data_IF_041413010324
#
_entry.id   IF_041413010324
#
_cell.length_a   1.000
_cell.length_b   1.000
_cell.length_c   1.000
_cell.angle_alpha   90.00
_cell.angle_beta   90.00
_cell.angle_gamma   90.00
#
_symmetry.space_group_name_H-M   'P 1'
#
loop_
_entity.id
_entity.type
_entity.pdbx_description
1 polymer ?
#
# COMPACT_ATOMS: atom_id res chain seq x y z
N UNK A 1 10.72 26.07 17.34
CA UNK A 1 9.45 25.47 17.75
C UNK A 1 8.94 24.18 18.42
N UNK A 2 8.21 23.81 19.23
CA UNK A 2 7.85 22.43 19.33
C UNK A 2 6.77 21.82 18.26
N UNK A 3 7.31 21.01 17.47
CA UNK A 3 5.95 20.51 16.63
C UNK A 3 5.37 19.44 17.34
N UNK A 4 4.25 19.42 17.47
CA UNK A 4 3.05 18.36 17.50
C UNK A 4 3.57 16.67 16.55
N UNK A 5 3.23 17.14 15.50
CA UNK A 5 2.98 16.03 14.36
C UNK A 5 4.29 16.64 13.10
N UNK A 6 5.04 15.04 13.33
CA UNK A 6 5.82 14.68 12.10
C UNK A 6 5.46 13.86 10.94
N UNK A 7 5.00 14.99 10.33
CA UNK A 7 4.36 14.95 8.40
C UNK A 7 5.73 14.38 7.70
N UNK A 8 6.24 12.88 6.80
CA UNK A 8 6.63 12.45 6.64
C UNK A 8 6.12 11.93 5.28
N UNK A 9 6.80 12.54 3.99
CA UNK A 9 6.24 12.57 2.63
C UNK A 9 7.48 11.66 2.05
N UNK A 10 7.39 10.44 1.90
CA UNK A 10 8.57 10.18 0.82
C UNK A 10 8.38 9.81 -0.76
N UNK A 11 8.87 10.62 -1.31
CA UNK A 11 8.87 11.19 -2.68
C UNK A 11 10.33 10.37 -3.14
N UNK A 12 10.07 10.68 -4.60
CA UNK A 12 10.71 10.09 -5.88
C UNK A 12 9.94 10.23 -7.22
N UNK A 13 10.38 11.42 -8.20
CA UNK A 13 9.82 11.72 -9.29
C UNK A 13 8.26 11.93 -9.15
N UNK A 14 7.74 12.66 -8.72
CA UNK A 14 6.66 13.40 -8.05
C UNK A 14 6.09 14.41 -8.42
N UNK A 15 6.77 15.39 -9.54
CA UNK A 15 6.38 16.60 -9.82
C UNK A 15 4.86 16.97 -10.21
N UNK A 16 4.47 16.28 -10.74
CA UNK A 16 2.34 15.71 -10.62
C UNK A 16 2.35 15.68 -10.08
N UNK A 17 2.35 15.48 -8.54
CA UNK A 17 1.51 15.27 -7.65
C UNK A 17 2.19 16.04 -6.27
N UNK A 18 3.15 16.24 -6.30
CA UNK A 18 3.98 16.73 -4.68
C UNK A 18 2.82 18.32 -4.05
N UNK A 19 2.52 19.25 -5.75
CA UNK A 19 1.99 20.22 -5.15
C UNK A 19 0.46 20.19 -4.69
N UNK A 20 -0.15 18.71 -5.33
CA UNK A 20 -1.50 18.89 -4.66
C UNK A 20 -1.49 18.21 -3.08
N UNK A 21 -0.60 17.53 -2.90
CA UNK A 21 -0.24 16.38 -1.90
C UNK A 21 -0.22 17.45 -0.52
N UNK A 22 1.05 18.67 -1.00
CA UNK A 22 1.27 19.76 0.21
C UNK A 22 0.19 20.58 -0.02
N UNK A 23 -0.42 20.95 -0.40
CA UNK A 23 -1.93 21.75 -0.45
C UNK A 23 -2.93 21.11 0.28
N UNK A 24 -3.14 19.98 0.43
CA UNK A 24 -3.69 18.85 1.11
C UNK A 24 -3.22 19.04 2.52
N UNK A 25 -2.02 18.78 2.64
CA UNK A 25 -1.45 19.20 4.05
C UNK A 25 -1.46 20.19 4.39
N UNK A 26 -1.51 21.46 3.96
CA UNK A 26 -1.44 22.79 4.64
C UNK A 26 -3.06 23.23 5.04
N UNK A 27 -3.73 22.66 3.90
CA UNK A 27 -5.67 22.55 4.22
C UNK A 27 -6.20 21.77 5.52
N UNK A 28 -5.07 21.13 6.00
CA UNK A 28 -6.17 20.36 7.12
C UNK A 28 -5.97 21.10 8.62
N UNK A 29 -7.62 20.48 9.20
CA UNK A 29 -8.20 20.90 10.16
C UNK A 29 -6.98 21.33 11.17
N UNK A 30 -6.04 20.21 11.50
CA UNK A 30 -4.90 19.88 12.62
C UNK A 30 -4.00 21.33 12.12
N UNK A 31 -4.21 21.72 13.43
CA UNK A 31 -3.17 23.67 13.00
C UNK A 31 -2.20 23.21 12.55
N UNK A 32 -1.34 24.06 11.55
CA UNK A 32 0.16 23.72 10.12
C UNK A 32 0.18 24.14 10.77
N UNK A 33 0.56 24.96 11.78
CA UNK A 33 2.24 25.34 12.61
C UNK A 33 2.71 24.42 13.71
N UNK A 34 1.58 23.52 13.75
CA UNK A 34 2.28 22.13 15.28
C UNK A 34 2.76 21.08 14.07
N UNK A 35 2.84 21.34 12.66
CA UNK A 35 2.91 20.37 11.98
C UNK A 35 4.58 20.95 11.64
N UNK A 36 5.56 19.44 11.83
CA UNK A 36 7.12 19.66 11.45
C UNK A 36 6.77 18.76 9.73
N UNK A 37 6.52 19.12 8.70
CA UNK A 37 6.07 18.31 7.04
C UNK A 37 7.20 18.49 6.24
N UNK A 38 7.88 16.99 6.49
CA UNK A 38 9.32 16.82 5.64
C UNK A 38 9.39 16.09 4.71
N UNK A 39 9.45 16.79 3.55
CA UNK A 39 9.87 15.88 1.97
C UNK A 39 10.86 15.39 1.81
N UNK A 40 10.50 14.26 1.78
CA UNK A 40 12.41 13.37 2.32
C UNK A 40 12.45 12.44 1.09
N UNK A 41 13.28 12.87 -0.52
CA UNK A 41 13.39 12.71 -1.62
C UNK A 41 14.28 11.79 -1.86
N UNK A 42 13.87 11.01 -2.62
CA UNK A 42 15.45 9.90 -2.96
C UNK A 42 16.16 9.94 -3.98
N UNK A 43 16.32 10.91 -4.24
CA UNK A 43 16.86 12.10 -5.30
C UNK A 43 15.88 12.27 -6.85
N UNK A 44 14.99 12.63 -6.69
CA UNK A 44 14.75 13.21 -7.99
C UNK A 44 15.36 13.94 -8.83
N UNK A 45 14.85 13.41 -10.31
CA UNK A 45 15.46 14.05 -11.65
C UNK A 45 14.16 14.82 -12.38
N UNK A 46 13.30 15.19 -11.87
CA UNK A 46 12.29 16.03 -12.25
C UNK A 46 12.33 17.60 -11.53
N UNK A 47 10.72 17.78 -11.48
CA UNK A 47 10.72 19.16 -10.87
C UNK A 47 10.18 18.85 -9.65
N UNK A 48 10.44 17.54 -8.90
CA UNK A 48 10.00 17.49 -7.38
C UNK A 48 10.23 18.47 -6.47
N UNK A 49 11.71 18.54 -6.64
CA UNK A 49 12.87 19.47 -6.08
C UNK A 49 12.70 20.57 -5.55
N UNK A 50 12.17 21.33 -6.78
CA UNK A 50 12.05 22.98 -7.21
C UNK A 50 10.92 22.76 -6.30
N UNK A 51 9.34 22.49 -6.84
CA UNK A 51 8.16 22.35 -6.49
C UNK A 51 8.54 22.54 -4.67
N UNK A 52 9.19 21.85 -4.23
CA UNK A 52 9.32 21.39 -2.69
C UNK A 52 9.78 22.35 -2.00
N UNK A 53 10.76 23.35 -2.78
CA UNK A 53 11.57 24.63 -2.42
C UNK A 53 10.54 25.22 -2.24
N UNK A 54 9.89 25.59 -3.19
CA UNK A 54 9.49 26.88 -3.38
C UNK A 54 8.18 27.06 -2.38
N UNK A 55 7.53 25.74 -1.66
CA UNK A 55 6.84 25.49 -0.57
C UNK A 55 7.35 25.56 1.11
N UNK A 56 8.84 25.98 0.78
CA UNK A 56 9.30 25.61 1.87
C UNK A 56 9.98 27.10 1.98
N UNK A 57 9.84 27.72 0.74
CA UNK A 57 10.20 29.47 0.86
C UNK A 57 9.12 30.34 1.66
N UNK A 58 7.82 29.40 1.22
CA UNK A 58 6.37 30.49 2.15
C UNK A 58 6.52 29.85 3.24
N UNK A 59 6.56 28.38 3.48
CA UNK A 59 6.00 27.76 4.63
C UNK A 59 6.97 27.35 5.68
N UNK A 60 7.63 27.72 6.64
CA UNK A 60 8.89 27.41 7.29
C UNK A 60 8.82 26.22 7.87
N UNK A 61 7.78 25.04 8.33
CA UNK A 61 7.41 23.94 9.01
C UNK A 61 7.55 23.03 7.32
N UNK A 62 8.05 23.36 6.18
CA UNK A 62 7.95 22.29 5.31
C UNK A 62 9.18 22.21 5.08
N UNK A 63 9.86 21.23 4.84
CA UNK A 63 11.20 20.90 4.73
C UNK A 63 11.54 19.93 3.79
N UNK A 64 12.86 20.14 2.33
CA UNK A 64 13.17 19.11 1.78
C UNK A 64 14.66 18.16 2.62
N UNK A 65 14.56 16.92 2.52
CA UNK A 65 15.27 16.36 3.10
C UNK A 65 15.95 15.73 1.87
N UNK A 66 16.91 15.41 1.71
CA UNK A 66 17.85 13.89 0.83
C UNK A 66 18.03 12.58 1.17
N UNK A 67 17.12 11.72 0.33
CA UNK A 67 17.04 10.35 0.95
C UNK A 67 18.21 9.70 -0.01
N UNK A 68 19.70 9.33 0.36
CA UNK A 68 20.61 8.62 -0.30
C UNK A 68 20.17 7.51 -0.66
N UNK A 69 19.14 6.86 0.27
CA UNK A 69 18.67 4.92 -0.07
C UNK A 69 17.93 4.79 -0.91
N UNK A 70 17.08 5.85 -1.41
CA UNK A 70 16.02 6.01 -2.70
C UNK A 70 14.83 5.20 -2.42
N UNK A 71 14.57 4.44 -0.98
CA UNK A 71 13.48 3.62 -1.15
C UNK A 71 12.76 4.84 -0.23
N UNK A 72 11.29 3.67 0.29
CA UNK A 72 10.50 4.97 1.09
C UNK A 72 10.94 4.23 2.55
N UNK A 73 11.02 3.42 3.40
CA UNK A 73 11.70 3.01 4.34
C UNK A 73 11.87 3.53 5.05
N UNK A 74 13.75 4.49 4.07
CA UNK A 74 14.98 4.84 4.50
C UNK A 74 14.64 6.34 4.63
N UNK A 75 13.00 6.96 3.46
CA UNK A 75 12.87 8.00 3.62
C UNK A 75 11.93 8.23 5.21
N UNK A 76 11.35 6.90 4.96
CA UNK A 76 10.37 7.44 6.63
C UNK A 76 11.21 7.35 8.04
N UNK A 77 12.51 6.23 7.73
CA UNK A 77 13.35 6.84 8.71
C UNK A 77 13.91 8.02 8.97
N UNK A 78 14.79 8.57 7.81
CA UNK A 78 15.39 9.62 8.05
C UNK A 78 14.14 10.83 8.22
N UNK A 79 12.76 11.24 7.93
CA UNK A 79 11.72 11.80 8.53
C UNK A 79 11.81 11.64 9.90
N UNK A 80 11.69 10.33 10.69
CA UNK A 80 11.57 10.38 12.15
C UNK A 80 13.08 10.89 12.89
N UNK A 81 13.58 10.32 12.61
CA UNK A 81 14.90 11.17 12.99
C UNK A 81 15.36 12.66 13.06
N UNK A 82 14.94 12.73 12.01
CA UNK A 82 14.73 14.59 11.96
C UNK A 82 13.55 15.51 12.73
N UNK A 83 13.23 15.21 13.53
CA UNK A 83 11.89 15.02 13.61
C UNK A 83 11.35 15.06 15.44
N UNK A 84 11.29 15.72 16.51
CA UNK A 84 11.21 15.10 17.97
C UNK A 84 9.56 15.51 18.35
N UNK A 85 9.19 15.82 17.07
CA UNK A 85 7.17 15.20 17.38
C UNK A 85 6.96 14.11 18.08
N UNK A 86 6.14 13.97 19.10
CA UNK A 86 5.39 12.73 19.52
C UNK A 86 4.37 12.26 18.38
N UNK A 87 4.22 12.26 17.46
CA UNK A 87 3.18 12.05 16.36
C UNK A 87 3.61 11.82 15.55
N UNK A 88 3.76 10.81 14.79
CA UNK A 88 4.43 10.44 13.37
C UNK A 88 3.59 9.94 12.05
N UNK A 89 3.06 11.05 11.04
CA UNK A 89 2.47 10.36 10.58
C UNK A 89 2.86 10.69 8.92
N UNK A 90 2.51 9.27 8.56
CA UNK A 90 3.19 8.67 7.09
C UNK A 90 2.03 9.56 6.11
N UNK A 91 2.86 9.78 5.01
CA UNK A 91 1.64 9.98 3.77
C UNK A 91 2.67 10.25 2.44
N UNK A 92 2.10 9.66 1.87
CA UNK A 92 2.15 9.30 0.34
C UNK A 92 2.34 10.42 -0.97
N UNK A 93 3.59 10.60 -1.19
CA UNK A 93 3.28 11.75 -2.50
C UNK A 93 2.00 12.57 -3.65
N UNK A 94 1.60 11.07 -3.82
CA UNK A 94 0.75 10.79 -5.20
C UNK A 94 -0.54 10.74 -4.57
N UNK A 95 -0.90 10.71 -3.16
CA UNK A 95 -2.27 10.23 -2.50
C UNK A 95 -2.78 12.04 -2.08
N UNK A 96 -4.06 12.09 -1.92
CA UNK A 96 -4.67 13.85 -1.23
C UNK A 96 -5.30 13.15 -0.22
N UNK A 97 -5.52 13.85 0.74
CA UNK A 97 -5.82 13.78 2.19
C UNK A 97 -7.07 14.79 2.86
N UNK A 98 -8.60 13.46 3.60
CA UNK A 98 -9.25 14.73 3.14
C UNK A 98 -8.86 15.54 4.24
N UNK A 99 -9.50 17.23 4.72
CA UNK A 99 -9.26 18.02 5.59
C UNK A 99 -9.36 17.57 7.29
N UNK A 100 -9.84 16.67 7.86
CA UNK A 100 -9.56 15.97 9.29
C UNK A 100 -8.49 14.56 8.92
N UNK A 101 -8.16 14.38 8.18
CA UNK A 101 -7.23 13.15 8.30
C UNK A 101 -6.76 13.11 9.11
N UNK A 102 -5.59 14.27 9.56
CA UNK A 102 -4.52 14.28 10.52
C UNK A 102 -5.27 14.54 11.65
N UNK A 103 -6.01 14.88 12.14
CA UNK A 103 -6.93 15.57 13.26
C UNK A 103 -7.22 14.16 13.51
N UNK A 104 -7.89 13.31 12.52
CA UNK A 104 -8.38 11.90 13.04
C UNK A 104 -7.54 11.11 13.52
N UNK A 105 -6.54 11.07 12.37
CA UNK A 105 -5.30 10.24 13.40
C UNK A 105 -5.00 10.24 14.37
N UNK A 106 -4.65 11.71 15.09
CA UNK A 106 -4.23 11.74 16.39
C UNK A 106 -5.25 11.82 17.31
N UNK A 107 -6.37 11.85 17.03
CA UNK A 107 -7.49 11.33 18.19
C UNK A 107 -7.75 10.22 18.11
N UNK A 108 -7.59 9.12 17.42
CA UNK A 108 -7.52 7.74 17.45
C UNK A 108 -6.31 7.14 18.12
N UNK A 109 -4.86 7.87 18.20
CA UNK A 109 -3.82 7.62 19.01
C UNK A 109 -4.22 7.96 19.93
N UNK A 110 -4.87 9.19 20.74
CA UNK A 110 -4.78 9.38 22.06
C UNK A 110 -5.90 8.92 23.01
N UNK A 111 -6.99 8.50 22.07
CA UNK A 111 -8.16 7.61 22.37
C UNK A 111 -7.45 6.33 23.23
N UNK A 112 -6.71 5.51 22.86
CA UNK A 112 -6.36 4.39 23.19
C UNK A 112 -4.49 3.88 23.24
N UNK A 113 -3.88 4.53 24.18
CA UNK A 113 -2.63 4.24 24.01
C UNK A 113 -2.33 2.79 23.88
N UNK A 114 -3.05 2.01 23.34
CA UNK A 114 -2.32 0.49 23.12
C UNK A 114 -2.66 0.36 21.43
N UNK A 115 -2.76 1.39 20.70
CA UNK A 115 -2.42 1.67 19.10
C UNK A 115 -1.83 2.16 18.75
N UNK A 116 -0.89 1.18 18.05
CA UNK A 116 0.53 1.53 17.77
C UNK A 116 0.71 2.20 16.62
N UNK A 117 -0.12 2.12 15.53
CA UNK A 117 -0.74 2.73 14.26
C UNK A 117 -2.43 2.73 13.98
N UNK A 118 -2.60 3.87 12.99
CA UNK A 118 -3.89 4.28 13.18
C UNK A 118 -4.02 4.73 11.65
N UNK A 119 -4.99 4.40 10.73
CA UNK A 119 -5.00 4.52 9.44
C UNK A 119 -6.38 4.18 9.22
N UNK A 120 -6.80 4.60 8.09
CA UNK A 120 -8.47 4.79 7.51
C UNK A 120 -8.17 4.50 5.93
N UNK A 121 -9.65 4.65 5.41
CA UNK A 121 -10.19 4.46 4.10
C UNK A 121 -9.27 5.44 2.88
N UNK A 122 -9.00 3.92 1.96
CA UNK A 122 -7.92 4.35 1.05
C UNK A 122 -9.07 4.46 -0.38
N UNK A 123 -9.78 5.36 -0.75
CA UNK A 123 -10.43 5.66 -2.02
C UNK A 123 -9.36 5.69 -3.39
N UNK A 124 -10.14 4.52 -4.28
CA UNK A 124 -9.04 4.57 -5.40
C UNK A 124 -9.53 5.34 -6.80
N UNK A 125 -9.31 6.55 -7.55
CA UNK A 125 -9.63 7.19 -7.96
C UNK A 125 -8.85 6.36 -9.41
N UNK A 126 -9.55 6.56 -10.51
CA UNK A 126 -8.88 6.15 -11.84
C UNK A 126 -7.96 7.69 -12.41
N UNK A 127 -6.91 7.12 -12.95
CA UNK A 127 -6.28 8.08 -13.15
C UNK A 127 -5.88 8.89 -14.14
N UNK A 128 -7.12 8.46 -15.13
CA UNK A 128 -8.08 9.52 -16.36
C UNK A 128 -8.90 8.64 -16.85
N UNK A 129 -9.61 9.32 -17.56
CA UNK A 129 -10.82 8.66 -18.27
C UNK A 129 -10.52 7.18 -19.39
N UNK A 130 -9.73 6.48 -19.49
CA UNK A 130 -9.67 5.81 -20.53
C UNK A 130 -10.19 4.18 -19.82
N UNK A 131 -10.60 3.48 -20.60
CA UNK A 131 -10.98 2.29 -20.03
C UNK A 131 -10.12 1.28 -18.82
N UNK A 132 -9.29 1.40 -19.15
CA UNK A 132 -8.40 0.46 -18.43
C UNK A 132 -8.09 1.33 -17.25
N UNK A 133 -8.04 2.33 -16.93
CA UNK A 133 -7.62 3.01 -15.66
C UNK A 133 -9.46 3.19 -14.63
N UNK A 134 -10.22 3.11 -15.77
CA UNK A 134 -11.43 3.14 -14.63
C UNK A 134 -11.90 1.48 -14.61
N UNK A 135 -11.42 0.34 -15.46
CA UNK A 135 -11.45 -0.86 -14.85
C UNK A 135 -10.75 -1.35 -13.83
N UNK A 136 -9.27 -0.39 -13.21
CA UNK A 136 -8.34 -0.55 -12.47
C UNK A 136 -9.01 -0.38 -11.38
N UNK A 137 -10.03 1.01 -11.32
CA UNK A 137 -10.44 1.61 -10.04
C UNK A 137 -11.46 0.46 -9.64
N UNK A 138 -12.23 0.23 -10.29
CA UNK A 138 -13.11 -0.79 -10.13
C UNK A 138 -12.84 -2.17 -9.40
N UNK A 139 -11.46 -2.50 -10.15
CA UNK A 139 -11.10 -3.78 -9.38
C UNK A 139 -10.91 -3.48 -8.08
N UNK A 140 -10.06 -2.76 -7.60
CA UNK A 140 -9.28 -2.08 -5.98
C UNK A 140 -10.57 -2.30 -5.17
N UNK A 141 -12.00 -2.69 -5.67
CA UNK A 141 -13.23 -2.83 -4.46
C UNK A 141 -13.74 -3.81 -4.41
N UNK A 142 -13.25 -5.03 -5.13
CA UNK A 142 -13.83 -6.05 -5.54
C UNK A 142 -12.92 -7.22 -4.65
N UNK A 143 -13.83 -7.78 -3.69
CA UNK A 143 -12.96 -8.60 -3.14
C UNK A 143 -12.39 -9.73 -4.01
N UNK A 144 -12.54 -10.24 -4.75
CA UNK A 144 -12.45 -11.24 -5.94
C UNK A 144 -10.61 -10.16 -6.54
N UNK A 145 -10.79 -8.98 -6.48
CA UNK A 145 -9.65 -8.70 -7.34
C UNK A 145 -8.37 -8.46 -6.61
N UNK A 146 -8.37 -7.50 -5.05
CA UNK A 146 -7.65 -7.18 -4.53
C UNK A 146 -7.41 -7.79 -2.94
N UNK A 147 -8.37 -8.84 -3.01
CA UNK A 147 -8.54 -8.90 -1.59
C UNK A 147 -9.53 -8.23 -0.60
N UNK A 148 -9.88 -8.53 0.51
CA UNK A 148 -10.96 -7.94 1.27
C UNK A 148 -10.00 -6.97 2.56
N UNK A 149 -9.16 -6.11 1.77
CA UNK A 149 -8.33 -5.51 2.67
C UNK A 149 -9.34 -4.23 3.47
N UNK A 150 -9.36 -3.96 5.05
CA UNK A 150 -10.36 -2.98 5.65
C UNK A 150 -9.89 -1.72 5.03
N UNK A 151 -8.73 -1.32 4.39
CA UNK A 151 -8.77 0.39 3.63
C UNK A 151 -9.40 0.53 2.98
N UNK A 152 -9.86 -0.99 1.94
CA UNK A 152 -10.92 -0.68 0.79
C UNK A 152 -12.33 -0.94 0.92
N UNK A 153 -12.25 -1.95 1.19
CA UNK A 153 -13.99 -2.48 1.82
C UNK A 153 -14.49 -2.45 3.06
N UNK A 154 -13.94 -1.81 4.30
CA UNK A 154 -14.27 -1.68 5.48
C UNK A 154 -15.11 -0.58 5.20
N UNK A 155 -16.18 -0.66 6.56
CA UNK A 155 -17.13 0.08 6.89
C UNK A 155 -17.50 0.69 8.01
N UNK A 156 -16.83 0.06 9.40
CA UNK A 156 -17.06 0.03 10.51
C UNK A 156 -15.44 0.26 11.15
N UNK A 157 -15.26 1.09 12.32
CA UNK A 157 -14.01 0.75 13.07
C UNK A 157 -13.36 -0.76 13.27
N UNK A 158 -12.31 -1.06 13.34
CA UNK A 158 -11.58 -1.99 13.61
C UNK A 158 -10.10 -2.90 13.50
N UNK A 159 -9.88 -3.50 14.34
CA UNK A 159 -8.37 -3.73 14.68
C UNK A 159 -7.98 -4.83 13.49
N UNK A 160 -7.19 -4.16 13.09
CA UNK A 160 -6.38 -4.94 11.57
C UNK A 160 -5.42 -5.40 11.24
N UNK A 161 -4.67 -5.81 10.35
CA UNK A 161 -3.71 -6.21 9.86
C UNK A 161 -2.56 -5.50 9.84
N UNK A 162 -3.51 -4.93 8.91
CA UNK A 162 -2.05 -3.52 8.05
C UNK A 162 -3.15 -2.45 7.77
N UNK A 163 -2.63 -0.80 8.23
CA UNK A 163 -3.35 0.05 7.30
C UNK A 163 -2.59 1.28 6.50
N UNK A 164 -3.00 1.23 5.06
CA UNK A 164 -2.17 2.41 4.67
C UNK A 164 -1.82 3.75 5.34
N UNK A 165 -1.06 4.37 4.64
CA UNK A 165 -0.55 5.83 5.45
C UNK A 165 -0.86 5.94 6.98
N UNK A 166 -0.19 5.13 7.50
CA UNK A 166 -0.35 5.28 8.95
C UNK A 166 0.09 6.72 9.92
N UNK A 167 -0.50 6.73 10.82
CA UNK A 167 0.36 7.47 11.82
C UNK A 167 0.17 6.47 13.07
N UNK A 168 1.61 7.32 13.67
CA UNK A 168 2.13 6.03 14.92
C UNK A 168 2.89 6.99 16.19
N UNK A 169 2.61 6.62 17.67
CA UNK A 169 3.05 7.62 18.35
C UNK A 169 5.01 7.20 18.10
N UNK A 170 5.36 8.26 18.51
CA UNK A 170 6.96 8.31 18.69
C UNK A 170 7.63 7.43 19.55
N UNK A 171 6.60 6.73 20.58
CA UNK A 171 7.15 5.51 21.38
C UNK A 171 7.42 3.76 21.05
N UNK A 172 6.30 4.06 19.65
CA UNK A 172 6.05 2.81 18.73
C UNK A 172 8.02 2.63 17.97
N UNK A 173 8.13 3.85 17.35
CA UNK A 173 9.70 3.58 16.30
C UNK A 173 10.87 3.74 17.84
N UNK A 174 10.38 4.22 18.81
CA UNK A 174 11.62 3.88 20.06
C UNK A 174 11.35 2.88 20.26
N UNK A 175 9.92 1.65 20.50
CA UNK A 175 10.05 0.13 21.15
C UNK A 175 10.57 -0.78 20.10
N UNK A 176 9.96 -0.10 18.79
CA UNK A 176 10.01 -1.40 17.78
C UNK A 176 11.40 -1.10 16.72
N UNK A 177 11.57 0.10 16.74
CA UNK A 177 12.68 0.79 15.74
C UNK A 177 11.97 1.12 14.77
N UNK A 178 13.00 1.04 13.69
CA UNK A 178 12.54 1.78 12.17
C UNK A 178 12.18 0.83 11.09
N UNK A 179 11.33 1.19 9.98
CA UNK A 179 11.19 0.57 9.15
C UNK A 179 12.33 -0.19 8.43
N UNK A 180 12.29 -1.29 7.80
CA UNK A 180 13.39 -2.45 7.18
C UNK A 180 13.87 -1.73 6.34
N UNK A 181 14.99 -1.26 5.53
CA UNK A 181 16.05 -0.23 4.92
C UNK A 181 15.97 -1.58 3.51
N UNK A 182 15.96 -2.92 3.81
CA UNK A 182 16.27 -3.42 2.57
C UNK A 182 14.86 -4.38 1.65
N UNK A 183 13.84 -3.79 2.70
CA UNK A 183 12.42 -4.13 1.99
C UNK A 183 11.98 -2.61 0.82
N UNK A 184 12.39 -3.30 -0.60
CA UNK A 184 11.73 -1.89 -1.19
C UNK A 184 10.28 -2.07 -1.40
N UNK A 185 9.27 -3.21 -1.30
CA UNK A 185 8.16 -3.17 -0.84
C UNK A 185 7.85 -3.53 0.64
N UNK A 186 6.75 -3.71 0.42
CA UNK A 186 5.90 -4.63 1.94
C UNK A 186 6.27 -4.18 3.00
N UNK A 187 7.18 -3.10 3.03
CA UNK A 187 7.62 -2.39 4.50
C UNK A 187 6.56 -2.18 5.79
N UNK A 188 5.45 -2.00 4.92
CA UNK A 188 4.43 -1.29 6.07
C UNK A 188 3.63 -2.96 7.13
N UNK A 189 3.20 -3.77 5.85
CA UNK A 189 2.86 -5.01 6.23
C UNK A 189 4.26 -5.19 7.04
N UNK A 190 5.40 -5.61 7.68
CA UNK A 190 6.48 -6.08 8.10
C UNK A 190 6.35 -4.92 9.45
N UNK A 191 6.37 -4.04 8.94
CA UNK A 191 6.43 -2.84 10.37
C UNK A 191 4.80 -3.36 11.42
N UNK A 192 3.95 -3.05 11.06
CA UNK A 192 2.92 -3.39 11.21
C UNK A 192 2.66 -4.49 12.09
N UNK A 193 3.02 -5.75 11.47
CA UNK A 193 3.63 -7.03 11.98
C UNK A 193 4.54 -6.95 13.72
N UNK A 194 5.71 -5.60 13.20
CA UNK A 194 6.70 -5.89 14.47
C UNK A 194 5.87 -4.97 15.64
N UNK A 195 4.97 -4.25 15.31
CA UNK A 195 4.09 -3.18 16.51
C UNK A 195 3.01 -4.38 16.87
N UNK A 196 2.60 -5.17 15.96
CA UNK A 196 1.63 -5.87 16.56
C UNK A 196 2.27 -7.05 18.05
N UNK A 197 3.31 -7.49 17.11
CA UNK A 197 4.15 -8.33 18.76
C UNK A 197 4.75 -7.63 19.53
N UNK A 198 4.64 -6.72 19.32
CA UNK A 198 5.39 -5.64 20.48
C UNK A 198 4.16 -5.56 21.22
N UNK A 199 2.84 -5.78 21.14
CA UNK A 199 1.60 -5.79 21.95
C UNK A 199 0.69 -4.47 21.75
N UNK A 200 1.72 -3.68 20.57
CA UNK A 200 0.57 -3.02 20.63
C UNK A 200 -1.00 -3.20 19.44
N UNK A 201 -2.29 -2.30 18.81
CA UNK A 201 -2.84 -2.88 17.98
C UNK A 201 -2.67 -1.85 16.50
N UNK A 202 -2.91 -2.25 15.79
CA UNK A 202 -3.19 -1.27 14.47
C UNK A 202 -4.75 -1.26 14.28
N UNK A 203 -4.98 -0.07 14.07
CA UNK A 203 -6.31 0.58 14.11
C UNK A 203 -6.74 1.58 12.74
N UNK A 204 -8.02 0.60 12.21
CA UNK A 204 -8.59 0.95 10.91
C UNK A 204 -9.76 1.80 11.36
N UNK A 205 -10.28 3.23 10.94
CA UNK A 205 -11.34 3.94 11.05
C UNK A 205 -11.89 4.50 9.73
N UNK A 206 -12.94 3.97 9.29
CA UNK A 206 -13.45 4.28 8.07
C UNK A 206 -13.50 6.08 7.93
N UNK A 207 -13.51 6.82 8.86
CA UNK A 207 -13.71 8.10 8.74
C UNK A 207 -12.50 9.06 8.43
N UNK A 208 -11.53 8.18 8.84
CA UNK A 208 -10.14 8.86 8.11
C UNK A 208 -9.81 8.90 6.52
N UNK A 209 -10.14 9.68 5.69
CA UNK A 209 -10.16 9.16 4.25
C UNK A 209 -8.95 9.91 3.33
N UNK A 210 -8.32 9.16 2.55
CA UNK A 210 -7.66 9.52 1.83
C UNK A 210 -7.76 8.97 0.33
N UNK A 211 -7.47 9.38 -0.88
CA UNK A 211 -7.19 8.71 -2.44
C UNK A 211 -6.16 9.02 -2.83
N UNK A 212 -6.20 8.03 -3.57
CA UNK A 212 -5.45 7.46 -4.17
C UNK A 212 -5.43 7.26 -6.16
N UNK A 213 -4.47 7.38 -7.17
CA UNK A 213 -4.98 7.17 -8.49
C UNK A 213 -4.61 6.15 -8.64
N UNK A 214 -5.17 4.75 -9.06
CA UNK A 214 -5.02 3.58 -9.61
C UNK A 214 -4.30 3.60 -11.12
N UNK A 215 -3.32 2.61 -11.60
CA UNK A 215 -2.49 2.69 -12.54
C UNK A 215 -3.37 2.68 -13.90
N UNK A 216 -3.00 3.45 -15.07
CA UNK A 216 -3.68 3.90 -16.05
C UNK A 216 -3.55 2.80 -17.23
N UNK A 217 -2.91 2.12 -16.92
CA UNK A 217 -2.85 0.50 -17.98
C UNK A 217 -2.66 -0.63 -17.39
N UNK A 218 -3.60 -1.83 -17.99
CA UNK A 218 -3.29 -3.23 -17.96
C UNK A 218 -1.79 -3.22 -17.27
N UNK A 219 -0.78 -3.38 -18.26
CA UNK A 219 0.66 -3.25 -18.20
C UNK A 219 1.30 -2.96 -16.87
N UNK A 220 0.76 -1.09 -16.09
CA UNK A 220 1.17 -1.05 -15.40
C UNK A 220 0.66 -1.67 -13.95
N UNK A 221 -0.50 -2.14 -14.01
CA UNK A 221 -0.98 -3.15 -12.77
C UNK A 221 -0.39 -4.42 -12.66
N UNK A 222 -0.67 -4.93 -14.02
CA UNK A 222 0.53 -6.35 -13.55
C UNK A 222 1.81 -5.98 -12.96
N UNK A 223 2.32 -4.87 -13.84
CA UNK A 223 4.21 -4.73 -13.19
C UNK A 223 4.08 -4.37 -11.51
N UNK A 224 2.77 -3.78 -11.52
CA UNK A 224 2.42 -2.84 -9.91
C UNK A 224 2.16 -4.70 -8.78
N UNK A 225 1.37 -5.70 -9.55
CA UNK A 225 1.14 -6.59 -8.74
C UNK A 225 2.38 -7.71 -8.47
N UNK A 226 3.08 -7.45 -9.64
CA UNK A 226 4.20 -8.78 -10.19
C UNK A 226 5.35 -8.22 -8.76
N UNK A 227 5.31 -6.82 -8.75
CA UNK A 227 6.16 -5.78 -8.00
C UNK A 227 5.60 -6.64 -6.32
N UNK A 228 4.73 -6.03 -5.88
CA UNK A 228 3.64 -6.70 -5.01
C UNK A 228 3.51 -8.06 -3.90
N UNK A 229 4.19 -9.23 -5.16
CA UNK A 229 3.67 -10.31 -4.84
C UNK A 229 5.40 -10.55 -4.85
N UNK A 230 6.51 -10.68 -5.35
CA UNK A 230 7.81 -10.61 -5.02
C UNK A 230 8.10 -9.90 -3.84
N UNK A 231 7.67 -8.75 -3.70
CA UNK A 231 8.01 -8.77 -2.34
C UNK A 231 7.28 -9.64 -0.83
N UNK A 232 5.85 -9.98 -1.30
CA UNK A 232 4.99 -10.67 0.12
C UNK A 232 6.23 -12.27 -0.44
N UNK A 233 6.66 -12.83 -1.36
CA UNK A 233 7.63 -13.97 -1.48
C UNK A 233 9.26 -13.57 -0.95
N UNK A 234 9.35 -12.06 -0.80
CA UNK A 234 10.87 -12.32 0.52
C UNK A 234 10.31 -12.06 1.67
N UNK A 235 8.93 -11.56 2.41
CA UNK A 235 8.64 -11.93 4.14
C UNK A 235 8.80 -13.52 4.37
N UNK A 236 8.84 -13.96 3.23
CA UNK A 236 8.52 -15.72 3.93
C UNK A 236 10.03 -16.00 4.46
N UNK A 237 11.03 -14.80 4.42
CA UNK A 237 12.62 -15.06 4.47
C UNK A 237 12.39 -14.27 6.08
N UNK A 238 12.09 -13.07 5.74
CA UNK A 238 12.27 -11.86 6.58
C UNK A 238 11.40 -11.94 7.83
N UNK A 239 9.57 -12.26 7.69
CA UNK A 239 9.09 -12.20 9.01
C UNK A 239 7.23 -12.81 8.03
N UNK A 240 7.58 -14.28 8.34
CA UNK A 240 6.07 -14.89 7.87
C UNK A 240 5.01 -14.18 8.31
N UNK A 241 4.70 -13.65 9.53
CA UNK A 241 3.50 -13.73 10.52
C UNK A 241 2.56 -12.09 9.71
N UNK A 242 3.66 -11.70 8.80
CA UNK A 242 3.35 -9.94 8.02
C UNK A 242 2.48 -10.59 7.21
N UNK A 243 2.40 -12.14 6.37
CA UNK A 243 2.01 -12.47 5.53
C UNK A 243 0.19 -12.96 5.59
N UNK A 244 -0.74 -11.86 5.42
CA UNK A 244 -2.34 -12.13 5.50
C UNK A 244 -2.58 -13.68 4.57
N UNK A 245 -3.13 -14.33 4.57
CA UNK A 245 -3.77 -15.21 3.95
C UNK A 245 -4.25 -14.93 2.51
N UNK A 246 -4.86 -13.51 2.70
CA UNK A 246 -5.25 -13.13 1.25
C UNK A 246 -4.00 -13.44 0.10
N UNK A 247 -2.71 -13.09 0.73
CA UNK A 247 -1.63 -13.02 -0.18
C UNK A 247 -1.19 -14.32 -0.79
N UNK A 248 -1.79 -15.58 -0.04
CA UNK A 248 -1.41 -17.10 -0.65
C UNK A 248 -2.83 -17.26 -1.35
N UNK A 249 -3.75 -16.43 -1.66
CA UNK A 249 -4.76 -16.84 -2.93
C UNK A 249 -3.98 -16.91 -3.98
N UNK A 250 -3.26 -15.64 -4.80
CA UNK A 250 -2.85 -16.07 -6.08
C UNK A 250 -1.52 -16.88 -6.40
N UNK A 251 -0.69 -16.86 -5.03
CA UNK A 251 0.63 -17.99 -4.93
C UNK A 251 0.00 -19.17 -5.03
N UNK A 252 -1.01 -19.53 -4.56
CA UNK A 252 -1.77 -20.95 -4.58
C UNK A 252 -2.71 -21.48 -6.16
N UNK A 253 -2.75 -20.22 -6.81
CA UNK A 253 -3.52 -20.47 -8.04
C UNK A 253 -2.43 -20.65 -9.27
N UNK A 254 -1.21 -19.73 -9.15
CA UNK A 254 -0.34 -20.36 -9.72
C UNK A 254 0.72 -21.45 -9.84
N UNK A 255 0.88 -21.77 -8.75
CA UNK A 255 1.69 -23.00 -8.23
C UNK A 255 0.27 -24.39 -8.68
N UNK A 256 -0.74 -24.18 -8.29
CA UNK A 256 -1.51 -25.40 -8.90
C UNK A 256 -1.74 -25.26 -10.17
N UNK A 257 -1.57 -24.34 -11.21
CA UNK A 257 -1.20 -24.23 -12.80
C UNK A 257 0.06 -24.98 -12.95
N UNK A 258 0.82 -25.16 -12.55
CA UNK A 258 2.38 -25.22 -12.56
C UNK A 258 2.44 -27.01 -12.30
N UNK A 259 2.06 -27.05 -11.47
CA UNK A 259 2.13 -28.02 -10.63
C UNK A 259 0.80 -29.40 -11.61
N UNK A 260 -0.19 -28.57 -11.79
CA UNK A 260 -1.08 -29.39 -12.45
C UNK A 260 -1.12 -29.73 -13.41
N UNK A 261 -0.45 -28.28 -14.47
CA UNK A 261 0.06 -28.89 -15.61
C UNK A 261 1.21 -30.03 -15.64
N UNK A 262 2.38 -29.93 -14.91
CA UNK A 262 2.72 -30.93 -14.53
C UNK A 262 2.77 -32.65 -14.88
N UNK A 263 2.23 -32.44 -14.28
CA UNK A 263 0.93 -33.58 -13.57
C UNK A 263 0.23 -33.97 -14.64
N UNK A 264 -0.46 -33.03 -15.17
CA UNK A 264 -0.88 -33.67 -16.31
C UNK A 264 -0.51 -34.18 -17.65
N UNK A 265 0.88 -34.31 -17.43
CA UNK A 265 1.63 -34.78 -18.80
C UNK A 265 2.00 -36.18 -18.55
N UNK A 266 2.06 -36.54 -16.90
CA UNK A 266 2.17 -37.91 -16.60
C UNK A 266 0.77 -38.92 -16.34
N UNK A 267 -0.18 -37.91 -16.48
CA UNK A 267 -1.33 -39.07 -15.47
C UNK A 267 -2.76 -38.08 -15.54
N UNK A 268 -3.58 -38.84 -16.64
CA UNK A 268 -4.89 -38.52 -17.57
C UNK A 268 -5.99 -37.42 -16.26
N UNK A 269 -5.61 -38.23 -15.48
CA UNK A 269 -6.90 -37.86 -14.29
C UNK A 269 -6.58 -36.43 -13.68
N UNK A 270 -5.17 -35.81 -13.82
CA UNK A 270 -4.90 -34.40 -13.31
C UNK A 270 -4.84 -33.63 -14.45
N UNK A 271 -5.34 -33.72 -15.77
CA UNK A 271 -6.33 -33.06 -16.66
C UNK A 271 -7.31 -32.82 -16.63
N UNK A 272 -8.00 -33.62 -15.79
CA UNK A 272 -9.80 -33.15 -15.53
C UNK A 272 -9.55 -32.21 -14.24
N UNK A 273 -8.01 -32.33 -13.18
CA UNK A 273 -8.79 -31.92 -12.03
C UNK A 273 -8.06 -30.42 -12.51
N UNK A 274 -6.88 -30.41 -13.34
CA UNK A 274 -6.77 -28.34 -13.60
C UNK A 274 -7.67 -28.09 -14.43
N UNK A 275 -8.25 -28.46 -15.10
CA UNK A 275 -9.54 -28.03 -15.79
C UNK A 275 -11.13 -27.50 -15.17
N UNK A 276 -10.77 -28.51 -14.39
CA UNK A 276 -11.56 -28.65 -13.61
C UNK A 276 -11.75 -27.31 -12.54
N UNK A 277 -10.23 -27.27 -11.83
CA UNK A 277 -9.79 -25.71 -11.02
C UNK A 277 -9.89 -24.70 -12.10
N UNK A 278 -9.43 -24.85 -13.28
CA UNK A 278 -9.35 -23.47 -14.16
C UNK A 278 -11.09 -23.12 -14.69
N UNK A 279 -11.80 -24.13 -15.06
CA UNK A 279 -13.06 -23.51 -14.97
C UNK A 279 -13.80 -23.09 -13.54
N UNK A 280 -13.79 -23.72 -12.99
CA UNK A 280 -13.95 -22.78 -10.91
C UNK A 280 -13.44 -21.37 -11.11
N UNK A 281 -12.17 -21.38 -10.82
CA UNK A 281 -11.43 -19.69 -11.27
C UNK A 281 -12.28 -18.84 -12.03
N UNK A 282 -12.26 -19.80 -13.31
CA UNK A 282 -13.05 -18.37 -14.74
C UNK A 282 -14.47 -18.04 -13.89
N UNK A 283 -15.30 -19.24 -13.60
CA UNK A 283 -16.48 -18.97 -13.33
C UNK A 283 -16.16 -17.82 -12.28
N UNK A 284 -16.01 -18.01 -11.33
CA UNK A 284 -15.44 -16.80 -10.25
C UNK A 284 -15.21 -15.83 -10.48
N UNK A 285 -14.42 -15.38 -11.32
CA UNK A 285 -13.64 -14.11 -12.07
C UNK A 285 -14.82 -13.83 -12.77
N UNK A 286 -15.58 -14.36 -13.65
CA UNK A 286 -16.80 -13.97 -14.61
C UNK A 286 -17.80 -13.81 -13.69
N UNK A 287 -18.09 -14.41 -12.90
CA UNK A 287 -19.25 -13.93 -11.51
C UNK A 287 -19.11 -12.52 -10.69
N UNK A 288 -17.83 -12.68 -10.46
CA UNK A 288 -17.24 -11.15 -10.09
C UNK A 288 -17.38 -9.97 -11.10
N UNK A 289 -17.00 -10.00 -12.18
CA UNK A 289 -16.52 -9.47 -13.29
C UNK A 289 -18.51 -8.91 -13.74
N UNK A 290 -18.90 -10.16 -13.85
CA UNK A 290 -20.53 -9.59 -14.08
C UNK A 290 -20.82 -8.64 -12.99
N UNK A 291 -20.71 -9.17 -12.15
CA UNK A 291 -21.50 -8.11 -10.33
C UNK A 291 -20.84 -6.53 -10.65
N UNK A 292 -19.33 -6.83 -10.58
CA UNK A 292 -18.75 -5.11 -10.81
C UNK A 292 -19.75 -4.67 -12.07
N UNK A 293 -19.55 -5.27 -13.51
CA UNK A 293 -20.21 -4.47 -14.66
C UNK A 293 -21.90 -4.43 -14.16
N UNK A 294 -22.34 -4.80 -13.77
CA UNK A 294 -23.62 -4.65 -13.57
C UNK A 294 -24.09 -3.32 -12.58
N UNK A 295 -23.17 -3.03 -12.06
CA UNK A 295 -23.19 -1.62 -10.95
C UNK A 295 -22.55 -0.81 -11.65
N UNK A 296 -21.34 -0.60 -12.61
CA UNK A 296 -20.43 0.06 -13.04
C UNK A 296 -20.44 0.54 -14.65
N UNK A 297 -21.59 -0.34 -15.10
CA UNK A 297 -21.59 -0.33 -16.98
C UNK A 297 -21.01 -1.47 -17.17
N UNK A 298 -21.84 -1.93 -18.41
CA UNK A 298 -21.56 -3.44 -19.06
C UNK A 298 -20.38 -3.20 -20.05
N UNK A 299 -19.80 -2.14 -19.81
CA UNK A 299 -18.44 -2.25 -20.74
C UNK A 299 -17.34 -2.55 -20.28
N UNK A 300 -17.25 -2.50 -18.84
CA UNK A 300 -16.44 -3.08 -17.73
C UNK A 300 -15.82 -4.75 -18.18
N UNK A 301 -17.27 -5.15 -18.09
CA UNK A 301 -17.03 -6.95 -18.63
C UNK A 301 -16.35 -7.79 -18.74
N UNK A 302 -15.74 -7.27 -20.06
CA UNK A 302 -14.40 -8.54 -20.56
C UNK A 302 -13.66 -7.41 -20.36
N UNK A 303 -12.94 -6.29 -20.10
CA UNK A 303 -11.74 -5.65 -19.44
C UNK A 303 -11.72 -6.03 -18.06
N UNK A 304 -12.92 -6.50 -16.93
CA UNK A 304 -12.34 -6.70 -15.96
C UNK A 304 -11.72 -8.19 -16.11
N UNK A 305 -12.31 -9.01 -16.30
CA UNK A 305 -12.32 -10.17 -16.86
C UNK A 305 -11.30 -10.86 -16.97
N UNK A 306 -10.65 -9.72 -17.79
CA UNK A 306 -8.90 -10.01 -18.39
C UNK A 306 -8.16 -9.66 -17.56
N UNK A 307 -8.65 -8.65 -16.49
CA UNK A 307 -8.01 -7.59 -15.63
C UNK A 307 -7.55 -8.36 -14.39
N UNK A 308 -8.66 -9.01 -13.92
CA UNK A 308 -9.15 -10.22 -12.63
C UNK A 308 -7.66 -11.39 -12.82
N UNK A 309 -7.50 -11.95 -13.91
CA UNK A 309 -6.59 -12.98 -14.51
C UNK A 309 -5.33 -12.25 -14.75
N UNK A 310 -5.06 -11.60 -15.06
CA UNK A 310 -3.71 -10.98 -15.41
C UNK A 310 -3.17 -10.25 -13.84
N UNK A 311 -3.59 -9.80 -12.84
CA UNK A 311 -3.37 -9.76 -11.40
C UNK A 311 -3.10 -10.14 -10.36
N UNK A 312 -4.10 -11.60 -11.04
CA UNK A 312 -3.58 -12.61 -9.65
C UNK A 312 -2.54 -13.40 -10.32
N UNK A 313 -2.85 -13.79 -11.74
CA UNK A 313 -1.18 -14.24 -12.02
C UNK A 313 -0.03 -13.69 -11.99
N UNK A 314 0.15 -12.21 -12.75
CA UNK A 314 1.21 -11.48 -12.03
C UNK A 314 1.55 -11.57 -10.78
N UNK A 315 0.82 -11.31 -9.54
CA UNK A 315 1.12 -11.29 -7.94
C UNK A 315 1.52 -12.91 -7.63
N UNK A 316 0.85 -13.64 -8.26
CA UNK A 316 1.48 -14.95 -7.59
C UNK A 316 2.75 -15.83 -8.33
N UNK A 317 2.97 -15.00 -9.70
CA UNK A 317 4.05 -15.09 -10.19
C UNK A 317 4.97 -14.52 -9.39
N UNK A 318 5.00 -13.30 -8.91
CA UNK A 318 5.89 -12.20 -8.83
C UNK A 318 6.30 -13.05 -7.10
N UNK A 319 5.08 -13.52 -6.01
CA UNK A 319 5.33 -14.42 -5.37
C UNK A 319 6.57 -15.73 -5.30
N UNK A 320 6.15 -16.11 -6.46
CA UNK A 320 7.29 -17.52 -6.56
C UNK A 320 8.39 -16.90 -6.67
N UNK A 321 8.95 -15.64 -7.59
CA UNK A 321 10.42 -14.96 -7.97
C UNK A 321 10.80 -14.70 -7.01
N UNK A 322 9.68 -13.73 -6.07
CA UNK A 322 10.07 -13.38 -4.48
C UNK A 322 10.55 -14.35 -3.63
N UNK A 323 10.02 -15.76 -3.24
CA UNK A 323 10.48 -16.86 -2.71
C UNK A 323 11.47 -16.96 -2.66
N UNK A 324 12.44 -17.19 -4.23
CA UNK A 324 13.38 -17.73 -4.79
C UNK A 324 14.78 -16.43 -4.50
N UNK A 325 14.29 -15.36 -4.47
CA UNK A 325 15.04 -14.27 -4.41
C UNK A 325 14.95 -13.81 -3.15
N UNK A 326 14.32 -13.77 -2.17
CA UNK A 326 14.37 -13.24 -0.98
C UNK A 326 15.29 -14.15 0.17
N UNK A 327 15.93 -15.70 -0.06
CA UNK A 327 16.55 -16.26 0.36
C UNK A 327 18.26 -14.91 0.78
N UNK A 328 18.57 -14.29 0.14
CA UNK A 328 19.57 -13.40 0.31
C UNK A 328 19.22 -13.00 1.08
N UNK A 329 18.81 -12.32 1.78
CA UNK A 329 17.44 -11.40 2.66
C UNK A 329 17.73 -11.79 4.41
N UNK A 330 17.38 -13.67 4.33
CA UNK A 330 17.89 -14.33 5.56
C UNK A 330 18.67 -13.62 6.74
N UNK A 331 19.69 -12.87 5.41
CA UNK A 331 21.25 -12.78 6.09
C UNK A 331 21.61 -11.46 6.66
N UNK A 332 20.66 -10.50 6.20
CA UNK A 332 21.00 -9.53 6.47
C UNK A 332 19.81 -8.56 7.74
N UNK A 333 20.45 -9.15 8.88
CA UNK A 333 19.98 -8.57 10.39
C UNK A 333 20.70 -7.15 10.68
#
# INVERSE_FOLDING_TARGET
>A
MEYKVAVIIPTLNEEKFIARCLDSVIEQSYPFRDMDVMVVDGGSNDRTREIVEEYGRKYINIRFIHNPGRIQSIAFNIGVVNSDAPYIVRLDAHALYNKDYIEKCIAGLQNDTQIGNVGGRCIILPFNDTLWANTNAILNYSRFGIGGSAFRVGVKPDFVDSVPFGAFPRTVFEKVGGMREDLPRAEDNEYNSRIRKAGYKVFFNPEIVSSYYARPTLKASCRQMYANGESIGHLFYVDRDSIGLRHMIPLIFVVGIIVGTILSLAFLPFVYLLLAGLCLYFLCDFVASFLAAKEHGWKFLLPLFVMFFCVHFSYGWGTIVGFFTGRKLKNKK
#
